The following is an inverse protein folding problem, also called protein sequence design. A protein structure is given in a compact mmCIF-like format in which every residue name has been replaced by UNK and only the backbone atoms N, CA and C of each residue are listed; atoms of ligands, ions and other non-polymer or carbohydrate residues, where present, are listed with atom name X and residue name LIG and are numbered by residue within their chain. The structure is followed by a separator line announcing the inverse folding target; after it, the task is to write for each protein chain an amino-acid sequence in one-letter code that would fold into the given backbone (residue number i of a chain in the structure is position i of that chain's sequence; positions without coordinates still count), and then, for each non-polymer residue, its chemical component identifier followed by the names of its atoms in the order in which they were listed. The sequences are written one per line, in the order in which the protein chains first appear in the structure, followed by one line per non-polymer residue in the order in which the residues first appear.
data_IF_445838594201
#
_entry.id   IF_445838594201
#
_cell.length_a   1.000
_cell.length_b   1.000
_cell.length_c   1.000
_cell.angle_alpha   90.00
_cell.angle_beta   90.00
_cell.angle_gamma   90.00
#
_symmetry.space_group_name_H-M   'P 1'
#
loop_
_entity.id
_entity.type
_entity.pdbx_description
1 polymer ?
#
# COMPACT_ATOMS: atom_id res chain seq x y z
N UNK A 1 0.47 37.58 -22.27
CA UNK A 1 0.07 36.67 -21.73
C UNK A 1 0.38 35.53 -21.86
N UNK A 2 1.37 35.21 -21.68
CA UNK A 2 1.57 33.39 -21.92
C UNK A 2 2.19 32.68 -20.58
N UNK A 3 2.89 33.26 -19.76
CA UNK A 3 3.19 32.93 -18.15
C UNK A 3 1.88 32.73 -17.07
N UNK A 4 0.52 32.91 -17.90
CA UNK A 4 -0.20 32.98 -16.69
C UNK A 4 -0.97 31.25 -16.84
N UNK A 5 -0.47 30.77 -18.47
CA UNK A 5 -0.99 29.34 -19.01
C UNK A 5 -0.13 28.33 -18.18
N UNK A 6 1.60 29.10 -18.15
CA UNK A 6 2.43 28.34 -17.80
C UNK A 6 2.11 27.49 -16.25
N UNK A 7 1.94 28.60 -14.87
CA UNK A 7 1.44 27.92 -13.73
C UNK A 7 0.02 27.69 -13.40
N UNK A 8 -0.76 27.64 -13.93
CA UNK A 8 -2.05 27.35 -14.56
C UNK A 8 -1.94 25.62 -14.71
N UNK A 9 -1.14 25.29 -15.95
CA UNK A 9 -0.82 24.12 -16.17
C UNK A 9 0.11 23.03 -15.30
N UNK A 10 0.93 23.95 -14.76
CA UNK A 10 1.91 23.14 -14.01
C UNK A 10 1.11 22.61 -12.46
N UNK A 11 0.17 23.61 -11.82
CA UNK A 11 -1.02 23.43 -11.33
C UNK A 11 -1.78 22.58 -11.19
N UNK A 12 -2.39 22.73 -12.76
CA UNK A 12 -3.83 21.37 -13.18
C UNK A 12 -2.24 19.65 -13.30
N UNK A 13 -1.51 19.88 -13.62
CA UNK A 13 -0.68 18.61 -13.77
C UNK A 13 0.31 18.22 -13.00
N UNK A 14 0.16 18.80 -11.26
CA UNK A 14 0.37 18.80 -10.24
C UNK A 14 -0.69 18.22 -9.32
N UNK A 15 -1.56 18.88 -9.59
CA UNK A 15 -3.26 18.32 -9.07
C UNK A 15 -3.51 16.53 -9.95
N UNK A 16 -3.20 16.69 -10.36
CA UNK A 16 -3.32 15.57 -11.73
C UNK A 16 -2.70 14.29 -11.32
N UNK A 17 -1.01 14.89 -11.15
CA UNK A 17 -0.32 13.68 -11.01
C UNK A 17 0.01 13.89 -8.79
N UNK A 18 -0.68 14.38 -8.22
CA UNK A 18 -0.94 14.65 -6.51
C UNK A 18 -0.97 13.53 -5.48
N UNK A 19 -1.47 12.23 -6.29
CA UNK A 19 -1.71 11.12 -5.53
C UNK A 19 -0.51 10.91 -5.72
N UNK A 20 0.70 10.73 -6.96
CA UNK A 20 1.47 9.96 -7.14
C UNK A 20 2.62 10.70 -5.85
N UNK A 21 2.57 11.97 -6.00
CA UNK A 21 3.84 12.90 -5.12
C UNK A 21 3.13 12.38 -3.75
N UNK A 22 1.66 11.90 -3.16
CA UNK A 22 1.94 11.91 -1.45
C UNK A 22 2.17 10.76 -1.58
N UNK A 23 2.17 9.51 -2.30
CA UNK A 23 2.50 8.12 -2.35
C UNK A 23 3.92 8.45 -2.28
N UNK A 24 4.73 8.46 -3.27
CA UNK A 24 6.10 9.31 -3.05
C UNK A 24 7.08 9.88 -1.65
N UNK A 25 6.03 10.81 -1.17
CA UNK A 25 6.26 11.19 -0.06
C UNK A 25 6.48 10.27 1.05
N UNK A 26 5.08 9.30 1.16
CA UNK A 26 4.87 8.57 2.71
C UNK A 26 5.80 7.46 1.95
N UNK A 27 6.20 6.66 0.91
CA UNK A 27 7.48 6.20 0.79
C UNK A 27 8.25 6.36 0.90
N UNK A 28 8.93 7.58 0.88
CA UNK A 28 10.33 8.35 1.33
C UNK A 28 10.44 8.28 2.96
N UNK A 29 9.23 8.94 3.56
CA UNK A 29 9.02 8.52 5.04
C UNK A 29 8.87 7.20 5.29
N UNK A 30 8.07 6.21 5.21
CA UNK A 30 8.59 4.94 5.84
C UNK A 30 9.85 4.29 5.75
N UNK A 31 10.55 4.34 4.13
CA UNK A 31 12.04 4.12 3.99
C UNK A 31 12.96 4.60 5.19
N UNK A 32 13.03 6.15 5.48
CA UNK A 32 13.73 6.90 5.98
C UNK A 32 13.32 6.67 7.46
N UNK A 33 11.72 6.46 8.71
CA UNK A 33 12.05 6.45 9.47
C UNK A 33 11.52 4.86 9.85
N UNK A 34 10.66 3.67 9.22
CA UNK A 34 10.88 2.84 9.98
C UNK A 34 11.65 1.53 9.33
N UNK A 35 12.13 1.53 8.25
CA UNK A 35 12.60 0.62 7.64
C UNK A 35 14.23 0.54 8.44
N UNK A 36 14.63 1.69 8.37
CA UNK A 36 16.08 1.87 9.50
C UNK A 36 16.04 1.36 11.03
N UNK A 37 14.67 1.00 11.78
CA UNK A 37 14.48 0.82 12.62
C UNK A 37 14.24 -0.96 12.89
N UNK A 38 13.91 -1.37 12.02
CA UNK A 38 13.85 -2.94 11.69
C UNK A 38 15.05 -3.69 11.46
N UNK A 39 16.28 -2.57 10.28
CA UNK A 39 17.24 -2.74 10.15
C UNK A 39 18.19 -3.00 11.61
N UNK A 40 18.06 -1.88 12.41
CA UNK A 40 18.82 -1.64 14.18
C UNK A 40 18.73 -3.51 14.44
N UNK A 41 17.16 -3.77 14.60
CA UNK A 41 16.88 -4.52 15.56
C UNK A 41 17.34 -5.97 15.08
N UNK A 42 17.20 -6.15 14.00
CA UNK A 42 17.65 -7.55 12.69
C UNK A 42 19.19 -7.88 12.63
N UNK A 43 20.30 -6.33 13.49
CA UNK A 43 21.46 -6.30 12.66
C UNK A 43 22.11 -6.37 14.52
N UNK A 44 21.55 -6.28 15.08
CA UNK A 44 22.04 -6.12 16.34
C UNK A 44 21.43 -7.19 17.55
N UNK A 45 21.78 -8.72 17.11
CA UNK A 45 21.76 -9.66 18.33
C UNK A 45 23.24 -9.48 18.43
N UNK A 46 23.24 -8.75 20.07
CA UNK A 46 24.63 -9.57 20.68
C UNK A 46 25.16 -10.56 20.52
N UNK A 47 25.93 -10.82 20.34
CA UNK A 47 26.94 -12.31 20.35
C UNK A 47 26.95 -12.92 21.21
N UNK A 48 26.10 -13.76 22.23
CA UNK A 48 26.45 -14.49 23.29
C UNK A 48 27.77 -15.20 23.06
N UNK A 49 28.66 -14.73 24.24
CA UNK A 49 29.93 -15.33 23.98
C UNK A 49 30.75 -15.59 22.64
N UNK A 50 30.72 -14.84 21.92
CA UNK A 50 31.44 -14.16 20.92
C UNK A 50 31.60 -15.51 19.69
N UNK A 51 30.46 -16.37 19.69
CA UNK A 51 30.26 -17.49 18.74
C UNK A 51 29.01 -16.93 17.77
N UNK A 52 29.24 -16.87 16.68
CA UNK A 52 28.10 -16.71 15.62
C UNK A 52 28.25 -15.74 14.32
N UNK A 53 27.85 -15.61 13.43
CA UNK A 53 28.52 -15.06 12.19
C UNK A 53 27.36 -13.87 12.48
N UNK A 54 27.85 -12.83 11.89
CA UNK A 54 27.22 -11.09 12.14
C UNK A 54 25.93 -11.70 11.34
N UNK A 55 24.79 -11.45 11.82
CA UNK A 55 23.72 -10.97 11.09
C UNK A 55 23.30 -9.81 10.51
N UNK A 56 23.89 -9.77 8.85
CA UNK A 56 23.94 -8.66 8.49
C UNK A 56 22.23 -7.61 8.40
N UNK A 57 22.20 -6.62 8.72
CA UNK A 57 20.99 -6.28 8.68
C UNK A 57 19.94 -5.84 6.81
N UNK A 58 19.23 -6.91 6.47
CA UNK A 58 18.45 -7.34 5.20
C UNK A 58 18.24 -6.32 4.84
N UNK A 59 18.35 -6.27 3.77
CA UNK A 59 17.49 -4.89 3.31
C UNK A 59 16.38 -5.28 2.27
N UNK A 60 15.79 -6.53 2.77
CA UNK A 60 14.63 -6.73 2.12
C UNK A 60 13.49 -5.91 2.58
N UNK A 61 13.08 -5.33 3.76
CA UNK A 61 12.42 -4.50 3.51
C UNK A 61 12.24 -3.41 2.95
N UNK A 62 13.27 -2.55 2.83
CA UNK A 62 13.11 -1.85 1.76
C UNK A 62 12.57 -1.85 0.47
N UNK A 63 13.53 -3.57 -0.25
CA UNK A 63 12.93 -3.67 -1.15
C UNK A 63 11.94 -3.34 -1.58
N UNK A 64 10.84 -4.46 -0.45
CA UNK A 64 9.75 -4.58 -0.51
C UNK A 64 8.86 -3.25 -0.21
N UNK A 65 9.37 -2.24 0.62
CA UNK A 65 8.47 -1.25 0.07
C UNK A 65 8.57 -0.30 -1.06
N UNK A 66 9.62 -0.26 -2.31
CA UNK A 66 10.15 0.22 -3.02
C UNK A 66 9.33 -0.73 -3.92
N UNK A 67 9.13 -1.88 -4.31
CA UNK A 67 8.46 -2.80 -4.80
C UNK A 67 6.84 -2.57 -5.26
N UNK A 68 6.16 -2.31 -3.67
CA UNK A 68 4.64 -1.76 -3.39
C UNK A 68 4.63 -0.39 -4.30
N UNK A 69 5.56 0.46 -3.91
CA UNK A 69 5.29 1.88 -4.74
C UNK A 69 5.31 1.62 -5.78
N UNK A 70 6.32 0.97 -6.68
CA UNK A 70 6.39 0.48 -8.20
C UNK A 70 5.31 0.22 -8.55
N UNK A 71 4.67 -0.92 -8.21
CA UNK A 71 4.01 -1.65 -8.33
C UNK A 71 2.68 -0.90 -8.39
N UNK A 72 2.55 0.42 -7.32
CA UNK A 72 1.30 1.07 -7.07
C UNK A 72 0.79 2.30 -8.07
N UNK A 73 2.85 2.64 -8.06
CA UNK A 73 2.67 3.62 -9.50
C UNK A 73 2.28 3.95 -10.88
N UNK A 74 2.74 1.99 -11.50
CA UNK A 74 2.38 1.78 -12.08
C UNK A 74 0.64 1.62 -12.24
N UNK A 75 -0.17 1.14 -11.24
CA UNK A 75 -1.43 1.10 -11.47
C UNK A 75 -2.40 2.91 -11.52
N UNK A 76 -1.54 3.58 -11.16
CA UNK A 76 -1.82 4.71 -10.71
C UNK A 76 -2.00 5.70 -11.82
N UNK A 77 -0.60 5.28 -12.34
CA UNK A 77 -0.38 6.23 -14.10
C UNK A 77 -1.27 5.27 -15.35
N UNK A 78 -2.09 3.81 -15.23
CA UNK A 78 -3.01 3.48 -16.14
C UNK A 78 -3.97 3.57 -15.71
N UNK A 79 -4.62 4.48 -14.41
CA UNK A 79 -6.03 4.57 -14.21
C UNK A 79 -6.67 6.38 -13.81
N UNK A 80 -7.64 6.30 -14.20
CA UNK A 80 -8.52 7.40 -14.23
C UNK A 80 -8.93 7.53 -12.59
N UNK A 81 -8.87 9.05 -12.18
CA UNK A 81 -9.53 9.14 -10.98
C UNK A 81 -10.92 8.57 -11.24
N UNK A 82 -11.28 7.91 -9.74
CA UNK A 82 -10.64 8.39 -8.13
C UNK A 82 -9.87 7.40 -7.91
N UNK A 83 -9.26 6.57 -8.59
CA UNK A 83 -8.56 5.58 -8.24
C UNK A 83 -6.97 6.07 -7.48
N UNK A 84 -5.95 6.75 -8.20
CA UNK A 84 -5.31 7.12 -7.58
C UNK A 84 -5.19 7.88 -6.47
N UNK A 85 -6.75 8.73 -5.93
CA UNK A 85 -6.77 9.34 -5.05
C UNK A 85 -7.12 8.09 -3.93
N UNK A 86 -7.67 7.63 -4.32
CA UNK A 86 -7.74 6.19 -2.83
C UNK A 86 -6.71 5.45 -2.78
N UNK A 87 -5.73 5.36 -3.62
CA UNK A 87 -4.34 4.45 -3.42
C UNK A 87 -3.64 5.84 -2.49
N UNK A 88 -3.55 7.12 -2.64
CA UNK A 88 -3.21 7.98 -1.97
C UNK A 88 -3.11 8.33 -0.31
N UNK A 89 -4.64 8.02 -0.04
CA UNK A 89 -5.14 8.27 0.63
C UNK A 89 -4.42 6.22 1.50
N UNK A 90 -4.78 5.20 1.26
CA UNK A 90 -4.24 4.17 1.59
C UNK A 90 -2.75 4.30 2.10
N UNK A 91 -1.63 5.26 1.20
CA UNK A 91 -0.24 5.49 1.64
C UNK A 91 -0.32 6.08 3.00
N UNK A 92 -1.21 7.47 3.02
CA UNK A 92 -1.38 8.18 4.12
C UNK A 92 -2.23 6.94 5.57
N UNK A 93 -2.71 6.71 5.31
CA UNK A 93 -3.33 6.07 6.59
C UNK A 93 -2.32 4.62 6.95
N UNK A 94 -1.43 4.96 5.81
CA UNK A 94 -0.66 3.10 6.24
C UNK A 94 0.56 4.63 7.34
N UNK A 95 1.28 5.36 6.65
CA UNK A 95 1.93 6.28 7.30
C UNK A 95 0.81 6.47 9.10
N UNK A 96 -0.06 6.87 9.28
CA UNK A 96 -0.58 7.28 10.03
C UNK A 96 -0.69 5.69 11.43
N UNK A 97 -0.55 4.68 10.70
CA UNK A 97 -0.91 3.37 11.12
C UNK A 97 0.39 3.71 12.13
N UNK A 98 1.55 3.51 11.09
CA UNK A 98 2.95 3.36 11.76
C UNK A 98 3.14 3.91 12.68
N UNK A 99 2.82 5.09 12.65
CA UNK A 99 2.93 5.95 13.81
C UNK A 99 2.40 6.15 15.34
N UNK A 100 0.60 5.52 15.30
CA UNK A 100 0.16 5.66 16.23
C UNK A 100 0.02 3.86 16.73
N UNK A 101 0.85 3.22 15.84
CA UNK A 101 0.51 1.74 16.68
C UNK A 101 1.86 1.27 16.70
N UNK A 102 3.04 1.78 17.78
CA UNK A 102 4.29 1.35 17.62
C UNK A 102 4.51 -0.34 17.84
N UNK A 103 3.47 -0.55 18.80
CA UNK A 103 3.61 -2.13 19.21
C UNK A 103 3.67 -3.25 17.73
N UNK A 104 3.08 -3.12 17.06
CA UNK A 104 2.67 -3.86 15.58
C UNK A 104 3.37 -3.31 14.31
N UNK A 105 4.00 -2.51 14.35
CA UNK A 105 4.65 -2.06 13.85
C UNK A 105 5.51 -3.11 12.55
N UNK A 106 6.24 -4.00 12.54
CA UNK A 106 6.41 -5.24 11.89
C UNK A 106 5.16 -5.99 11.21
N UNK A 107 4.20 -6.20 11.87
CA UNK A 107 2.76 -6.95 11.02
C UNK A 107 2.03 -5.75 10.21
N UNK A 108 2.13 -4.14 10.78
CA UNK A 108 1.38 -3.48 10.13
C UNK A 108 2.25 -3.07 8.93
N UNK A 109 3.67 -2.95 8.83
CA UNK A 109 4.17 -2.84 7.49
C UNK A 109 4.22 -3.95 6.93
N UNK A 110 4.25 -5.26 6.91
CA UNK A 110 4.20 -6.26 5.61
C UNK A 110 2.88 -6.51 5.70
N UNK A 111 1.80 -6.24 5.93
CA UNK A 111 0.68 -6.86 5.75
C UNK A 111 -0.05 -5.23 4.88
N UNK A 112 0.41 -4.21 5.39
CA UNK A 112 -0.21 -2.95 4.71
C UNK A 112 0.29 -2.62 3.26
N UNK A 113 1.58 -3.27 3.05
CA UNK A 113 2.75 -3.27 2.21
C UNK A 113 1.97 -4.72 0.91
N UNK A 114 1.44 -5.44 1.63
CA UNK A 114 0.73 -6.66 0.56
C UNK A 114 -0.68 -6.23 -0.21
N UNK A 115 -1.39 -5.61 1.39
CA UNK A 115 -2.70 -4.83 0.74
C UNK A 115 -2.69 -3.66 -0.30
N UNK A 116 -1.66 -3.03 -0.31
CA UNK A 116 -1.70 -1.69 -1.56
C UNK A 116 -1.04 -2.59 -3.10
N UNK A 117 -0.03 -3.72 -2.47
CA UNK A 117 0.01 -4.41 -3.88
C UNK A 117 -0.92 -4.93 -4.36
N UNK A 118 -1.46 -5.83 -3.49
CA UNK A 118 -2.86 -6.73 -4.04
C UNK A 118 -3.81 -5.52 -4.56
N UNK A 119 -4.31 -4.35 -4.26
CA UNK A 119 -4.77 -3.47 -4.95
C UNK A 119 -4.15 -2.77 -5.82
N UNK A 120 -3.49 -2.37 -5.85
CA UNK A 120 -2.13 -1.88 -7.48
C UNK A 120 -2.33 -3.06 -8.40
N UNK A 121 -2.44 -4.64 -8.28
CA UNK A 121 -2.39 -5.72 -9.18
C UNK A 121 -3.94 -5.47 -9.74
N UNK A 122 -4.57 -5.57 -8.56
CA UNK A 122 -6.61 -5.76 -9.34
C UNK A 122 -6.69 -4.79 -10.15
N UNK A 123 -6.22 -3.43 -9.98
CA UNK A 123 -6.27 -2.24 -10.93
C UNK A 123 -5.64 -2.42 -11.83
N UNK A 124 -4.52 -2.79 -11.96
CA UNK A 124 -3.51 -3.37 -13.33
C UNK A 124 -4.55 -4.36 -14.16
N UNK A 125 -5.04 -5.47 -13.74
CA UNK A 125 -5.72 -6.15 -14.30
C UNK A 125 -6.89 -6.28 -14.73
N UNK A 126 -7.75 -5.12 -13.91
CA UNK A 126 -8.68 -4.41 -14.39
C UNK A 126 -8.92 -3.73 -15.93
N UNK A 127 -7.45 -3.30 -15.43
CA UNK A 127 -7.43 -1.94 -17.22
C UNK A 127 -6.87 -2.81 -18.20
N UNK A 128 -5.99 -3.96 -18.01
CA UNK A 128 -6.02 -4.94 -19.04
C UNK A 128 -6.97 -5.54 -19.06
N UNK A 129 -7.68 -6.34 -18.71
CA UNK A 129 -9.11 -6.79 -18.96
C UNK A 129 -10.14 -6.08 -19.66
N UNK A 130 -10.20 -4.85 -19.71
CA UNK A 130 -11.15 -3.96 -20.39
C UNK A 130 -9.89 -3.00 -21.67
N UNK A 131 -8.86 -3.47 -21.60
CA UNK A 131 -8.08 -2.79 -23.16
C UNK A 131 -8.22 -3.83 -23.73
N UNK A 132 -7.91 -5.54 -23.58
CA UNK A 132 -7.64 -6.80 -24.33
C UNK A 132 -9.31 -6.53 -25.21
N UNK A 133 -8.87 -6.52 -26.71
CA UNK A 133 -9.97 -6.57 -27.46
C UNK A 133 -10.06 -7.71 -28.29
N UNK A 134 -10.79 -8.83 -28.04
CA UNK A 134 -10.33 -10.29 -28.62
C UNK A 134 -10.62 -10.48 -30.40
N UNK A 135 -10.09 -11.28 -30.88
CA UNK A 135 -10.43 -11.55 -32.43
C UNK A 135 -11.66 -12.23 -32.47
N UNK A 136 -12.35 -11.50 -33.29
CA UNK A 136 -13.87 -12.01 -33.23
C UNK A 136 -13.69 -13.46 -33.90
N UNK A 137 -12.90 -13.83 -34.66
CA UNK A 137 -13.07 -14.79 -35.69
C UNK A 137 -12.43 -15.60 -34.67
N UNK A 138 -11.32 -15.45 -33.31
CA UNK A 138 -10.76 -16.32 -33.06
C UNK A 138 -11.74 -17.20 -31.86
N UNK A 139 -12.63 -15.99 -31.25
CA UNK A 139 -13.39 -15.98 -30.19
C UNK A 139 -14.72 -16.89 -30.82
N UNK A 140 -15.26 -16.89 -31.97
CA UNK A 140 -16.09 -17.88 -32.39
C UNK A 140 -15.95 -19.54 -32.63
N UNK A 141 -14.28 -19.44 -32.63
CA UNK A 141 -13.90 -20.67 -33.06
C UNK A 141 -13.87 -21.56 -31.60
N UNK A 142 -13.74 -20.52 -30.21
CA UNK A 142 -13.76 -21.23 -29.17
C UNK A 142 -14.93 -21.17 -28.63
N UNK A 143 -16.03 -20.67 -29.33
CA UNK A 143 -17.70 -20.82 -28.71
C UNK A 143 -17.67 -21.59 -29.69
N UNK A 144 -17.72 -22.26 -30.28
CA UNK A 144 -18.16 -23.64 -31.17
C UNK A 144 -18.77 -23.06 -32.29
N UNK A 145 -18.60 -21.77 -33.08
CA UNK A 145 -18.91 -21.18 -34.66
C UNK A 145 -20.65 -21.24 -34.40
N UNK A 146 -21.33 -20.84 -33.64
CA UNK A 146 -22.93 -20.46 -33.88
C UNK A 146 -23.08 -18.99 -32.93
N UNK A 147 -22.91 -18.16 -33.37
CA UNK A 147 -23.46 -17.13 -32.88
C UNK A 147 -22.70 -15.77 -32.85
N UNK A 148 -23.02 -14.34 -32.80
CA UNK A 148 -22.40 -13.53 -32.59
C UNK A 148 -21.67 -13.52 -31.24
N UNK A 149 -20.28 -14.39 -31.33
CA UNK A 149 -19.46 -13.94 -30.17
C UNK A 149 -18.74 -12.66 -29.66
N UNK A 150 -18.68 -11.97 -30.48
CA UNK A 150 -18.50 -10.41 -30.38
C UNK A 150 -19.29 -9.93 -29.25
N UNK A 151 -20.73 -9.88 -29.44
CA UNK A 151 -22.02 -9.75 -28.63
C UNK A 151 -21.93 -10.40 -27.95
N UNK A 152 -21.65 -11.27 -27.12
CA UNK A 152 -21.64 -12.36 -25.78
C UNK A 152 -20.56 -11.76 -25.09
N UNK A 153 -19.30 -11.63 -25.56
CA UNK A 153 -17.82 -10.87 -25.03
C UNK A 153 -18.42 -9.50 -24.30
N UNK A 154 -18.94 -8.57 -25.31
CA UNK A 154 -19.29 -7.17 -24.99
C UNK A 154 -20.73 -6.91 -23.96
N UNK A 155 -21.56 -8.38 -23.51
CA UNK A 155 -22.31 -8.13 -22.84
C UNK A 155 -21.75 -8.70 -21.49
N UNK A 156 -21.00 -9.56 -21.47
CA UNK A 156 -20.14 -10.56 -20.45
C UNK A 156 -19.26 -9.22 -19.69
N UNK A 157 -18.75 -8.20 -20.35
CA UNK A 157 -17.87 -6.90 -20.19
C UNK A 157 -18.82 -6.52 -19.36
N UNK A 158 -19.45 -5.78 -20.50
CA UNK A 158 -20.34 -4.79 -19.46
C UNK A 158 -21.33 -5.09 -18.38
N UNK A 159 -21.44 -6.23 -18.18
CA UNK A 159 -22.03 -6.70 -16.82
C UNK A 159 -21.18 -6.83 -15.59
N UNK A 160 -20.01 -7.49 -16.16
CA UNK A 160 -18.60 -7.29 -14.86
C UNK A 160 -18.74 -6.00 -14.72
N UNK A 161 -18.46 -4.70 -15.16
CA UNK A 161 -17.72 -3.97 -14.71
C UNK A 161 -18.15 -2.90 -13.43
N UNK A 162 -19.74 -2.43 -13.45
CA UNK A 162 -20.13 -2.67 -12.23
C UNK A 162 -19.55 -3.20 -11.45
N UNK A 163 -19.43 -4.60 -10.86
CA UNK A 163 -18.76 -4.99 -10.26
C UNK A 163 -17.68 -4.69 -9.39
N UNK A 164 -16.57 -5.20 -10.71
CA UNK A 164 -14.91 -4.52 -10.49
C UNK A 164 -14.71 -3.10 -10.05
N UNK A 165 -16.01 -2.28 -10.31
CA UNK A 165 -15.75 -0.83 -10.21
C UNK A 165 -16.35 -0.76 -8.72
N UNK A 166 -17.23 -1.36 -8.13
CA UNK A 166 -17.65 -1.45 -6.75
C UNK A 166 -16.41 -1.87 -5.56
N UNK A 167 -15.75 -3.09 -6.88
CA UNK A 167 -14.97 -3.55 -5.11
C UNK A 167 -13.76 -2.97 -5.36
N UNK A 168 -13.34 -2.31 -6.24
CA UNK A 168 -12.08 -1.30 -6.82
C UNK A 168 -12.55 0.38 -5.67
N UNK A 169 -13.68 0.36 -5.91
CA UNK A 169 -13.67 1.97 -5.57
C UNK A 169 -13.96 1.44 -4.09
N UNK A 170 -14.84 0.99 -3.63
CA UNK A 170 -15.74 0.67 -2.32
C UNK A 170 -15.06 -0.01 -1.54
N UNK A 171 -15.43 -1.61 -1.56
CA UNK A 171 -15.29 -2.96 -0.92
C UNK A 171 -13.69 -3.14 -0.64
N UNK A 172 -13.05 -3.19 -1.38
CA UNK A 172 -11.48 -2.97 -1.23
C UNK A 172 -10.94 -1.86 -0.29
N UNK A 173 -11.16 -0.66 -1.10
CA UNK A 173 -10.47 0.59 0.34
C UNK A 173 -11.23 0.26 1.80
N UNK A 174 -12.42 -0.10 1.58
CA UNK A 174 -13.37 -0.16 3.25
C UNK A 174 -12.46 -1.21 3.67
N UNK A 175 -12.14 -2.36 3.13
CA UNK A 175 -11.19 -3.43 3.49
C UNK A 175 -10.23 -2.97 4.57
N UNK A 176 -9.30 -2.52 3.64
CA UNK A 176 -8.10 -1.60 3.83
C UNK A 176 -8.32 -0.69 5.41
N UNK A 177 -9.24 0.23 5.11
CA UNK A 177 -9.26 0.93 6.48
C UNK A 177 -9.72 0.47 7.42
N UNK A 178 -11.02 -0.32 7.10
CA UNK A 178 -11.40 -0.91 8.29
C UNK A 178 -10.23 -1.88 9.33
N UNK A 179 -9.66 -2.45 8.27
CA UNK A 179 -8.37 -3.31 8.99
C UNK A 179 -7.53 -2.65 9.90
N UNK A 180 -7.18 -1.07 9.28
CA UNK A 180 -6.53 -0.11 10.19
C UNK A 180 -7.35 0.22 11.66
N UNK A 181 -8.68 0.68 11.45
CA UNK A 181 -9.58 1.18 12.00
C UNK A 181 -9.72 0.44 13.22
N UNK A 182 -9.78 -1.00 12.89
CA UNK A 182 -9.68 -2.29 13.84
C UNK A 182 -8.81 -2.33 15.04
N UNK A 183 -7.14 -2.15 14.21
CA UNK A 183 -6.41 -2.10 15.21
C UNK A 183 -5.77 -0.57 15.86
N UNK A 184 -6.32 0.43 15.21
CA UNK A 184 -6.56 1.31 16.45
C UNK A 184 -7.64 1.66 17.71
N UNK A 185 -8.66 0.85 17.16
CA UNK A 185 -9.40 0.10 18.32
C UNK A 185 -8.92 -0.70 19.17
N UNK A 186 -8.07 -1.56 18.99
CA UNK A 186 -7.43 -3.02 19.69
C UNK A 186 -6.12 -2.50 20.88
N UNK A 187 -5.59 -1.40 19.98
CA UNK A 187 -4.25 -0.62 20.73
C UNK A 187 -4.78 0.51 20.62
N UNK A 188 -5.57 1.29 21.48
CA UNK A 188 -6.34 2.38 22.33
C UNK A 188 -5.43 3.00 23.34
N UNK A 189 -5.19 1.43 24.20
CA UNK A 189 -4.87 1.93 25.59
C UNK A 189 -3.01 2.28 25.22
N UNK A 190 -2.25 1.45 24.65
CA UNK A 190 -1.16 1.48 24.33
C UNK A 190 -0.53 2.69 23.46
N UNK A 191 -1.48 4.10 23.00
CA UNK A 191 -1.34 5.20 23.02
C UNK A 191 -0.86 5.90 23.96
N UNK A 192 -0.92 5.68 25.03
CA UNK A 192 -1.10 6.43 26.81
C UNK A 192 0.96 5.63 26.82
N UNK A 193 0.90 4.79 26.50
CA UNK A 193 2.44 3.88 26.90
C UNK A 193 3.40 4.40 25.97
N UNK A 194 3.33 4.03 24.60
CA UNK A 194 4.51 4.11 23.65
C UNK A 194 5.29 5.50 24.06
N UNK A 195 4.57 6.62 24.41
CA UNK A 195 5.27 7.83 24.90
C UNK A 195 6.33 7.72 25.85
N UNK A 196 5.89 6.78 27.24
CA UNK A 196 6.85 6.52 28.16
C UNK A 196 8.62 5.56 27.57
N UNK A 197 9.34 6.65 27.57
CA UNK A 197 10.61 6.58 27.01
C UNK A 197 11.13 5.00 27.68
N UNK A 198 11.75 4.02 26.82
CA UNK A 198 12.70 2.86 27.29
C UNK A 198 13.15 3.03 28.88
N UNK A 199 13.95 4.32 29.08
CA UNK A 199 14.97 4.27 30.32
C UNK A 199 13.74 4.56 31.47
N UNK A 200 12.03 5.02 31.51
CA UNK A 200 11.57 4.80 32.15
C UNK A 200 10.54 3.78 32.62
N UNK A 201 10.55 2.71 31.47
CA UNK A 201 10.14 1.05 31.79
C UNK A 201 11.34 0.36 32.20
N UNK A 202 12.82 0.72 31.98
CA UNK A 202 13.98 -0.27 32.50
C UNK A 202 13.85 0.26 33.86
N UNK A 203 13.84 1.35 34.35
CA UNK A 203 13.41 1.80 35.89
C UNK A 203 12.69 1.56 36.70
N UNK A 204 11.55 1.38 35.79
CA UNK A 204 9.89 0.88 36.89
C UNK A 204 10.14 -1.12 37.22
N UNK A 205 10.97 -1.15 36.09
CA UNK A 205 11.14 -2.85 36.08
C UNK A 205 12.49 -3.24 37.59
N UNK A 206 13.55 -1.97 37.01
CA UNK A 206 14.24 -2.13 37.98
C UNK A 206 13.93 -2.21 39.86
N UNK A 207 12.69 -1.48 40.16
CA UNK A 207 12.33 -0.83 41.32
C UNK A 207 11.44 -1.86 41.48
N UNK A 208 11.04 -2.32 40.88
CA UNK A 208 10.10 -3.68 41.19
C UNK A 208 11.04 -5.21 41.82
N UNK A 209 11.99 -5.37 41.56
CA UNK A 209 13.03 -5.99 42.20
C UNK A 209 13.29 -6.00 44.00
N UNK A 210 12.69 -4.72 44.41
CA UNK A 210 13.22 -4.10 45.71
C UNK A 210 12.54 -3.69 46.51
N UNK A 211 11.09 -4.55 46.19
CA UNK A 211 9.92 -5.19 47.60
C UNK A 211 9.49 -6.38 47.66
#
# INVERSE_FOLDING_TARGET
MIWANGWLAMAYWLLDNGALFVALACTIWIVRWHDRQVRRVTGERPLRYGRGKRVIASSRSFYETVLTFVIWAIAALVSAAPIPAIGAGMWLSFVAALHFIPPERDNILFRQKAMIAIYALMVIAFRLAMSYTPDPDQLLRMMGGEGDAAAVFATVRGSLMPYAMLILWVMYPLGYFGVIAQRFMINRGSLFKAQRDVEGVIGDMRTRGEK
#
